data_IF_851203138312
#
_entry.id   IF_851203138312
#
_cell.length_a   1.000
_cell.length_b   1.000
_cell.length_c   1.000
_cell.angle_alpha   90.00
_cell.angle_beta   90.00
_cell.angle_gamma   90.00
#
_symmetry.space_group_name_H-M   'P 1'
#
loop_
_entity.id
_entity.type
_entity.pdbx_description
1 polymer ?
#
# COMPACT_ATOMS: atom_id res chain seq x y z
N UNK A 1 -3.21 18.86 25.75
CA UNK A 1 -2.26 19.43 24.98
C UNK A 1 -2.18 20.32 26.27
N UNK A 2 -0.73 20.54 26.89
CA UNK A 2 -0.88 21.99 27.56
C UNK A 2 0.00 23.19 26.74
N UNK A 3 -1.05 23.95 26.40
CA UNK A 3 -0.62 25.25 25.66
C UNK A 3 0.33 26.31 26.24
N UNK A 4 0.24 26.39 27.83
CA UNK A 4 1.09 27.36 28.23
C UNK A 4 2.70 26.72 28.44
N UNK A 5 2.74 25.38 28.91
CA UNK A 5 3.80 24.71 28.11
C UNK A 5 4.27 24.77 26.93
N UNK A 6 3.75 25.02 26.15
CA UNK A 6 4.30 25.22 24.75
C UNK A 6 4.88 26.77 24.78
N UNK A 7 4.06 27.98 25.26
CA UNK A 7 3.96 29.32 25.06
C UNK A 7 5.57 29.62 26.02
N UNK A 8 5.82 28.55 27.15
CA UNK A 8 6.99 28.78 28.19
C UNK A 8 8.52 28.11 27.26
N UNK A 9 8.58 27.23 26.52
CA UNK A 9 9.54 26.95 26.03
C UNK A 9 10.74 27.74 25.02
N UNK A 10 11.71 27.52 25.47
CA UNK A 10 12.89 28.36 24.66
C UNK A 10 12.36 28.84 23.53
N UNK A 11 13.28 30.22 22.57
CA UNK A 11 12.44 30.12 21.42
C UNK A 11 13.21 28.64 20.22
N UNK A 12 14.39 28.30 20.25
CA UNK A 12 14.88 26.72 19.69
C UNK A 12 14.08 26.00 19.69
N UNK A 13 13.26 25.40 20.62
CA UNK A 13 12.23 24.79 20.71
C UNK A 13 10.79 24.46 20.43
N UNK A 14 10.42 25.95 20.06
CA UNK A 14 9.43 26.41 19.50
C UNK A 14 9.32 26.68 18.14
N UNK A 15 10.34 27.24 17.41
CA UNK A 15 10.68 26.76 15.79
C UNK A 15 11.37 25.38 16.00
N UNK A 16 11.66 24.72 16.46
CA UNK A 16 11.93 22.94 16.10
C UNK A 16 9.85 22.84 16.19
N UNK A 17 9.25 22.93 16.97
CA UNK A 17 7.87 22.72 16.85
C UNK A 17 7.13 23.50 15.93
N UNK A 18 7.21 24.30 15.38
CA UNK A 18 6.85 24.80 14.10
C UNK A 18 7.11 24.20 13.15
N UNK A 19 8.52 23.96 12.89
CA UNK A 19 9.09 23.15 11.72
C UNK A 19 8.58 22.10 11.89
N UNK A 20 8.43 21.22 12.86
CA UNK A 20 7.79 19.67 12.74
C UNK A 20 5.92 19.82 12.20
N UNK A 21 5.33 21.17 12.56
CA UNK A 21 4.00 21.00 12.17
C UNK A 21 4.02 21.35 10.74
N UNK A 22 5.05 22.34 10.22
CA UNK A 22 4.98 22.79 8.84
C UNK A 22 5.09 21.77 8.10
N UNK A 23 6.24 21.11 8.73
CA UNK A 23 6.67 19.66 7.22
C UNK A 23 5.57 18.85 7.59
N UNK A 24 4.71 18.44 8.58
CA UNK A 24 3.29 17.37 8.87
C UNK A 24 2.43 18.28 7.95
N UNK A 25 1.97 19.97 8.11
CA UNK A 25 1.43 20.31 7.06
C UNK A 25 1.74 20.27 5.48
N UNK A 26 2.83 20.44 4.79
CA UNK A 26 3.84 20.08 3.62
C UNK A 26 3.25 18.81 3.36
N UNK A 27 3.59 17.66 4.35
CA UNK A 27 3.32 16.71 3.87
C UNK A 27 1.91 15.98 3.60
N UNK A 28 0.68 17.05 4.52
CA UNK A 28 -0.72 16.59 4.26
C UNK A 28 -0.87 17.40 2.62
N UNK A 29 -0.58 18.58 2.56
CA UNK A 29 -1.01 19.18 1.02
C UNK A 29 0.08 18.38 0.10
N UNK A 30 0.99 18.04 0.21
CA UNK A 30 1.51 17.26 -0.86
C UNK A 30 2.26 15.87 -0.71
N UNK A 31 1.10 15.03 -0.46
CA UNK A 31 1.78 14.04 -0.69
C UNK A 31 2.52 12.97 -1.48
N UNK A 32 2.35 13.35 -2.15
CA UNK A 32 3.28 13.11 -3.05
C UNK A 32 4.99 13.48 -2.64
N UNK A 33 5.38 13.88 -1.83
CA UNK A 33 6.88 14.72 -1.71
C UNK A 33 6.92 13.98 -0.34
N UNK A 34 6.14 13.68 0.68
CA UNK A 34 6.28 13.44 2.13
C UNK A 34 5.94 12.24 2.04
N UNK A 35 6.56 11.23 2.63
CA UNK A 35 5.91 9.84 3.37
C UNK A 35 4.56 10.04 4.25
N UNK A 36 3.75 9.28 4.26
CA UNK A 36 2.74 8.93 5.03
C UNK A 36 3.02 8.84 6.63
N UNK A 37 3.91 8.60 7.09
CA UNK A 37 4.49 8.40 8.31
C UNK A 37 4.69 9.14 8.96
N UNK A 38 5.35 10.09 8.13
CA UNK A 38 5.75 11.72 8.74
C UNK A 38 5.35 13.01 8.69
N UNK A 39 4.20 12.78 7.75
CA UNK A 39 2.98 13.52 7.71
C UNK A 39 1.25 12.63 8.51
N UNK A 40 1.74 11.68 9.45
CA UNK A 40 0.85 11.15 10.41
C UNK A 40 -0.15 10.71 9.58
N UNK A 41 -0.96 10.96 8.36
CA UNK A 41 -1.75 10.41 7.54
C UNK A 41 -2.46 9.22 7.81
N UNK A 42 -2.06 8.36 8.80
CA UNK A 42 -2.41 7.07 8.95
C UNK A 42 -3.27 7.13 10.24
N UNK A 43 -3.34 8.30 10.82
CA UNK A 43 -4.46 8.75 12.26
C UNK A 43 -5.81 9.31 11.35
N UNK A 44 -5.34 9.74 9.97
CA UNK A 44 -6.51 10.74 9.20
C UNK A 44 -7.04 10.19 8.38
N UNK A 45 -6.70 8.46 8.68
CA UNK A 45 -7.81 7.95 7.51
C UNK A 45 -7.74 7.52 6.04
N UNK A 46 -6.54 8.68 6.00
CA UNK A 46 -5.79 8.76 4.63
C UNK A 46 -4.92 8.29 4.30
N UNK A 47 -4.61 6.78 4.93
CA UNK A 47 -3.15 6.10 4.63
C UNK A 47 -3.41 5.91 2.83
N UNK A 48 -2.25 5.73 2.16
CA UNK A 48 -2.11 5.32 1.17
C UNK A 48 -1.48 3.50 1.35
N UNK A 49 -1.70 2.39 0.18
CA UNK A 49 -1.56 1.09 0.09
C UNK A 49 -1.29 0.40 -1.23
N UNK A 50 0.03 -0.02 -1.17
CA UNK A 50 -0.08 -0.76 -2.59
C UNK A 50 -0.78 -2.07 -2.14
N UNK A 51 -0.98 -3.14 -3.09
CA UNK A 51 -1.16 -4.21 -2.97
C UNK A 51 -0.12 -5.12 -4.29
N UNK A 52 0.49 -6.04 -4.18
CA UNK A 52 0.95 -7.06 -4.78
C UNK A 52 0.04 -7.98 -5.44
N UNK A 53 0.01 -8.82 -6.63
CA UNK A 53 -0.45 -9.48 -7.32
C UNK A 53 0.13 -10.69 -7.57
N UNK A 54 0.62 -11.87 -7.50
CA UNK A 54 1.54 -12.96 -7.12
C UNK A 54 1.23 -13.70 -7.67
N UNK A 55 1.97 -14.09 -8.99
CA UNK A 55 1.21 -15.52 -9.75
C UNK A 55 2.07 -16.58 -8.77
N UNK A 56 1.88 -17.64 -9.10
CA UNK A 56 2.46 -18.75 -8.22
C UNK A 56 3.79 -18.89 -9.37
N UNK A 57 3.57 -18.62 -10.34
CA UNK A 57 5.05 -18.86 -10.88
C UNK A 57 6.35 -17.49 -10.78
N UNK A 58 5.91 -16.63 -10.24
CA UNK A 58 6.07 -15.67 -9.15
C UNK A 58 7.42 -16.05 -8.18
N UNK A 59 6.18 -16.47 -7.49
CA UNK A 59 6.44 -17.16 -6.06
C UNK A 59 7.72 -18.03 -6.22
N UNK A 60 7.32 -19.17 -7.05
CA UNK A 60 8.26 -20.30 -6.89
C UNK A 60 9.76 -19.96 -7.62
N UNK A 61 9.63 -18.95 -8.83
CA UNK A 61 11.03 -17.70 -8.99
C UNK A 61 11.51 -17.30 -7.43
N UNK A 62 10.84 -16.38 -6.42
CA UNK A 62 11.26 -16.19 -5.42
C UNK A 62 11.88 -16.98 -4.19
N UNK A 63 11.33 -18.22 -3.81
CA UNK A 63 12.07 -19.46 -3.48
C UNK A 63 13.07 -19.75 -4.37
N UNK A 64 13.05 -20.03 -5.52
CA UNK A 64 14.50 -20.54 -5.94
C UNK A 64 15.21 -19.64 -6.03
N UNK A 65 15.51 -18.09 -6.09
CA UNK A 65 16.08 -17.11 -5.75
C UNK A 65 16.70 -17.04 -4.20
N UNK A 66 15.97 -17.26 -3.07
CA UNK A 66 15.78 -17.24 -1.78
C UNK A 66 15.34 -18.70 -0.91
N UNK A 67 16.13 -19.78 -1.07
CA UNK A 67 15.62 -20.80 -0.55
C UNK A 67 15.38 -20.62 1.41
N UNK A 68 16.69 -19.70 1.66
CA UNK A 68 16.34 -20.06 3.14
C UNK A 68 15.66 -19.19 3.71
N UNK A 69 15.00 -18.02 2.75
CA UNK A 69 13.85 -16.91 3.21
C UNK A 69 12.49 -18.29 3.10
N UNK A 70 12.48 -18.91 1.68
CA UNK A 70 11.29 -19.86 1.55
C UNK A 70 11.29 -21.04 2.92
N UNK A 71 11.91 -21.44 3.62
CA UNK A 71 12.10 -22.00 5.11
C UNK A 71 11.59 -20.93 6.12
N UNK A 72 11.23 -19.83 6.23
CA UNK A 72 10.81 -19.23 7.14
C UNK A 72 9.12 -19.28 6.92
N UNK A 73 8.69 -18.82 5.38
CA UNK A 73 7.23 -19.11 5.55
C UNK A 73 6.93 -18.88 3.90
N UNK A 74 5.73 -18.55 3.58
CA UNK A 74 4.89 -18.59 2.31
C UNK A 74 5.00 -16.79 2.17
N UNK A 75 5.80 -16.32 0.64
CA UNK A 75 5.24 -15.29 0.39
C UNK A 75 3.95 -14.39 0.93
N UNK A 76 4.14 -13.24 2.03
CA UNK A 76 3.09 -12.22 1.95
C UNK A 76 2.05 -12.56 3.10
N UNK A 77 2.43 -13.53 3.83
CA UNK A 77 1.37 -14.26 4.72
C UNK A 77 2.50 -13.44 6.06
N UNK A 78 1.65 -13.39 7.79
CA UNK A 78 2.31 -13.50 8.65
C UNK A 78 3.60 -14.66 8.90
N UNK A 79 4.86 -14.52 9.01
CA UNK A 79 5.89 -15.27 9.68
C UNK A 79 4.96 -16.10 10.80
N UNK A 80 5.03 -17.82 10.19
CA UNK A 80 4.65 -18.88 10.76
C UNK A 80 5.18 -19.10 12.49
N UNK A 81 6.43 -18.33 12.16
CA UNK A 81 6.69 -18.27 13.97
C UNK A 81 5.98 -17.03 15.00
N UNK A 82 5.10 -16.39 14.15
CA UNK A 82 3.98 -15.48 14.58
C UNK A 82 2.68 -16.02 15.15
N UNK A 83 2.47 -16.89 14.03
CA UNK A 83 1.00 -17.60 13.96
C UNK A 83 1.28 -18.56 13.54
N UNK A 84 1.49 -19.84 13.78
CA UNK A 84 1.95 -21.05 13.09
C UNK A 84 0.79 -21.77 12.39
N UNK A 85 -0.48 -21.50 12.87
CA UNK A 85 -1.64 -21.86 11.76
C UNK A 85 -2.04 -20.76 10.85
N UNK A 86 -2.24 -21.94 9.86
CA UNK A 86 -2.03 -20.98 8.38
C UNK A 86 -3.61 -20.52 8.03
N UNK A 87 -4.84 -21.21 8.54
CA UNK A 87 -6.17 -20.57 8.32
C UNK A 87 -5.97 -19.35 9.33
N UNK A 88 -5.43 -19.11 10.08
CA UNK A 88 -5.60 -18.22 11.13
C UNK A 88 -4.38 -16.97 10.17
N UNK A 89 -3.46 -17.04 9.78
CA UNK A 89 -2.84 -16.43 9.12
C UNK A 89 -3.14 -15.70 7.86
N UNK A 90 -4.24 -16.82 6.65
CA UNK A 90 -4.78 -16.27 5.89
C UNK A 90 -6.30 -15.53 6.50
N UNK A 91 -6.70 -15.84 7.21
CA UNK A 91 -7.77 -15.01 7.67
C UNK A 91 -7.28 -13.62 8.40
N UNK A 92 -6.40 -13.50 8.78
CA UNK A 92 -5.84 -12.13 9.09
C UNK A 92 -5.62 -11.10 8.10
N UNK A 93 -4.65 -11.95 6.88
CA UNK A 93 -4.62 -11.39 5.81
C UNK A 93 -5.50 -10.93 4.73
N UNK A 94 -6.75 -11.42 4.86
CA UNK A 94 -8.04 -11.43 4.23
C UNK A 94 -8.96 -10.27 5.37
N UNK A 95 -8.89 -10.24 6.24
CA UNK A 95 -9.78 -9.47 7.42
C UNK A 95 -8.70 -7.78 6.99
N UNK A 96 -7.43 -7.80 7.52
CA UNK A 96 -6.48 -7.05 6.67
C UNK A 96 -7.07 -6.46 5.67
N UNK A 97 -7.25 -7.02 4.60
CA UNK A 97 -7.55 -6.21 3.48
C UNK A 97 -8.85 -5.60 3.92
N UNK A 98 -9.81 -6.54 4.11
CA UNK A 98 -11.22 -6.02 4.00
C UNK A 98 -11.44 -4.37 5.17
N UNK A 99 -10.70 -4.60 5.94
CA UNK A 99 -10.48 -3.53 6.96
C UNK A 99 -9.76 -2.59 6.29
N UNK A 100 -8.83 -2.18 5.33
CA UNK A 100 -7.93 -1.38 4.54
C UNK A 100 -8.91 -0.91 3.30
N UNK A 101 -9.71 -1.57 2.41
CA UNK A 101 -10.74 -1.06 2.02
C UNK A 101 -11.93 -0.65 2.36
N UNK A 102 -12.27 -0.84 3.59
CA UNK A 102 -13.77 -0.61 4.33
C UNK A 102 -12.98 1.09 5.03
N UNK A 103 -11.65 1.00 5.82
CA UNK A 103 -11.76 2.31 7.14
C UNK A 103 -10.81 3.36 6.11
N UNK A 104 -9.86 3.08 5.08
CA UNK A 104 -8.85 3.60 4.20
C UNK A 104 -9.86 4.48 3.07
N UNK A 105 -10.17 5.71 3.17
CA UNK A 105 -10.45 6.30 2.38
C UNK A 105 -10.26 6.32 0.74
N UNK A 106 -8.74 6.05 0.13
CA UNK A 106 -8.02 6.06 -0.75
C UNK A 106 -8.14 4.38 -1.40
N UNK A 107 -8.69 3.40 -0.45
CA UNK A 107 -8.15 1.98 -0.55
C UNK A 107 -9.68 1.57 -0.95
N UNK A 108 -10.82 2.58 -1.19
CA UNK A 108 -12.40 2.03 -1.56
C UNK A 108 -11.85 1.60 -2.79
N UNK A 109 -11.20 2.37 -3.60
CA UNK A 109 -10.54 2.52 -5.16
C UNK A 109 -10.29 0.66 -5.30
N UNK A 110 -9.26 0.34 -4.36
CA UNK A 110 -8.70 -0.90 -4.60
C UNK A 110 -9.26 -2.41 -5.47
N UNK A 111 -10.24 -2.75 -4.97
CA UNK A 111 -11.29 -3.96 -5.51
C UNK A 111 -11.52 -3.37 -6.87
N UNK A 112 -12.00 -2.42 -7.51
CA UNK A 112 -11.82 -2.01 -8.70
C UNK A 112 -10.94 -2.02 -9.47
N UNK A 113 -9.56 -1.58 -9.03
CA UNK A 113 -8.02 -2.22 -9.91
C UNK A 113 -7.60 -3.00 -9.43
N UNK A 114 -7.75 -3.90 -8.84
CA UNK A 114 -7.74 -5.57 -8.69
C UNK A 114 -8.58 -5.84 -9.76
N UNK A 115 -10.14 -5.46 -9.96
CA UNK A 115 -10.53 -6.37 -11.27
C UNK A 115 -10.39 -5.65 -12.32
N UNK A 116 -9.09 -5.03 -12.55
CA UNK A 116 -9.08 -4.26 -13.38
C UNK A 116 -7.46 -4.61 -13.86
N UNK A 117 -6.99 -5.97 -13.19
CA UNK A 117 -5.45 -5.97 -13.09
C UNK A 117 -5.94 -7.70 -13.67
N UNK A 118 -7.28 -8.36 -12.89
CA UNK A 118 -7.25 -9.79 -12.87
C UNK A 118 -7.82 -10.44 -14.12
N UNK A 119 -8.23 -8.97 -15.00
CA UNK A 119 -9.26 -9.18 -16.42
C UNK A 119 -10.21 -10.24 -16.46
N UNK A 120 -11.01 -10.93 -14.98
CA UNK A 120 -11.52 -11.72 -14.89
C UNK A 120 -11.44 -13.12 -14.43
N UNK A 121 -9.96 -13.32 -14.55
CA UNK A 121 -9.15 -14.16 -13.61
C UNK A 121 -9.65 -14.31 -12.53
N UNK A 122 -9.83 -15.41 -11.58
CA UNK A 122 -10.15 -15.22 -9.94
C UNK A 122 -8.84 -14.71 -9.24
N UNK A 123 -9.16 -14.00 -8.49
CA UNK A 123 -7.88 -13.42 -6.90
C UNK A 123 -7.29 -14.82 -6.68
N UNK A 124 -8.29 -16.45 -6.13
CA UNK A 124 -7.62 -17.76 -6.23
C UNK A 124 -6.81 -18.07 -7.03
N UNK A 125 -6.97 -17.61 -8.13
CA UNK A 125 -5.75 -18.31 -8.93
C UNK A 125 -4.10 -17.64 -9.06
N UNK A 126 -4.27 -16.64 -8.01
CA UNK A 126 -2.78 -16.34 -7.47
C UNK A 126 -3.07 -16.65 -6.11
N UNK A 127 -1.65 -17.83 -6.03
CA UNK A 127 -1.22 -17.72 -4.16
C UNK A 127 -1.27 -16.63 -3.60
N UNK A 128 -1.07 -15.64 -3.35
CA UNK A 128 -1.11 -14.08 -2.70
C UNK A 128 -1.61 -13.03 -3.54
N UNK A 129 -2.68 -12.54 -2.60
CA UNK A 129 -2.67 -11.17 -2.63
C UNK A 129 -1.70 -10.69 -1.72
N UNK A 130 -0.62 -10.28 -1.80
CA UNK A 130 0.59 -9.83 -0.74
C UNK A 130 0.68 -8.43 -0.70
N UNK A 131 0.49 -7.95 0.69
CA UNK A 131 0.91 -6.46 1.00
C UNK A 131 2.21 -6.33 0.68
N UNK A 132 2.63 -5.41 0.35
CA UNK A 132 3.94 -4.65 0.05
C UNK A 132 4.63 -4.38 1.67
N UNK A 133 3.90 -4.25 2.72
CA UNK A 133 4.36 -4.58 3.72
C UNK A 133 4.79 -6.16 4.44
N UNK A 134 4.05 -7.14 3.88
CA UNK A 134 4.15 -8.38 4.09
C UNK A 134 5.42 -8.56 3.27
N UNK A 135 5.45 -8.46 2.31
CA UNK A 135 6.26 -8.98 1.54
C UNK A 135 7.60 -8.37 2.06
N UNK A 136 8.22 -7.17 2.21
CA UNK A 136 9.12 -6.54 2.52
C UNK A 136 9.40 -6.64 4.07
N UNK A 137 8.53 -6.62 5.42
CA UNK A 137 8.51 -6.71 6.87
C UNK A 137 8.56 -8.46 6.82
N UNK A 138 8.00 -9.24 6.50
CA UNK A 138 7.81 -10.57 6.57
C UNK A 138 8.85 -11.42 6.16
N UNK A 139 9.14 -10.94 5.08
CA UNK A 139 10.25 -12.07 4.47
C UNK A 139 11.25 -11.71 3.83
N UNK A 140 11.40 -10.61 3.34
CA UNK A 140 12.64 -9.71 2.76
C UNK A 140 13.28 -9.31 4.21
N UNK A 141 12.63 -9.52 5.32
CA UNK A 141 13.33 -8.93 6.69
C UNK A 141 13.72 -7.69 6.16
N UNK A 142 13.19 -6.24 5.68
CA UNK A 142 13.39 -4.93 5.39
C UNK A 142 12.31 -4.45 6.98
N UNK A 143 13.15 -3.28 7.10
CA UNK A 143 11.93 -2.55 7.85
C UNK A 143 11.20 -1.33 6.79
N UNK A 144 10.76 -1.73 6.03
CA UNK A 144 10.34 -1.43 4.58
C UNK A 144 8.25 -0.97 5.19
N UNK A 145 7.95 -0.32 5.75
CA UNK A 145 6.13 0.03 6.12
C UNK A 145 5.65 0.99 4.51
N UNK A 146 4.48 0.01 3.99
CA UNK A 146 3.79 0.89 3.20
C UNK A 146 4.43 2.43 2.90
N UNK A 147 5.32 2.72 1.61
CA UNK A 147 5.68 3.32 1.40
C UNK A 147 5.31 3.45 -0.15
N UNK A 148 4.40 4.20 -1.26
CA UNK A 148 4.04 4.25 -2.22
C UNK A 148 5.13 5.17 -3.10
N UNK A 149 6.01 5.65 -1.95
CA UNK A 149 7.35 6.69 -2.57
C UNK A 149 8.49 5.88 -2.95
N UNK A 150 8.25 4.81 -2.52
CA UNK A 150 9.86 3.70 -2.61
C UNK A 150 9.53 2.53 -2.94
N UNK A 151 8.20 2.10 -2.79
CA UNK A 151 7.59 0.67 -3.52
C UNK A 151 8.30 0.17 -4.90
N UNK A 152 8.04 1.37 -5.89
CA UNK A 152 8.65 0.91 -6.80
C UNK A 152 10.34 0.43 -6.91
N UNK A 153 11.19 0.53 -6.23
CA UNK A 153 12.64 0.78 -6.05
C UNK A 153 12.33 -1.24 -5.33
N UNK A 154 11.25 -1.41 -4.46
CA UNK A 154 11.44 -2.52 -4.08
C UNK A 154 11.17 -3.62 -5.32
N UNK A 155 10.32 -3.42 -5.88
CA UNK A 155 9.82 -3.94 -7.14
C UNK A 155 10.83 -4.38 -8.32
N UNK A 156 11.39 -3.04 -8.26
CA UNK A 156 12.77 -3.66 -9.59
C UNK A 156 13.79 -3.94 -8.84
N UNK A 157 14.28 -4.28 -7.23
CA UNK A 157 15.18 -4.86 -7.03
C UNK A 157 14.93 -6.31 -7.20
N UNK A 158 13.36 -6.71 -6.96
CA UNK A 158 12.94 -8.04 -6.61
C UNK A 158 12.91 -8.50 -8.23
N UNK A 159 12.41 -7.89 -9.18
CA UNK A 159 12.63 -8.13 -10.65
C UNK A 159 13.82 -8.46 -10.89
N UNK A 160 14.85 -7.79 -10.75
CA UNK A 160 16.09 -8.31 -11.06
C UNK A 160 17.03 -9.65 -10.72
N UNK A 161 16.59 -9.80 -9.88
CA UNK A 161 16.71 -11.06 -8.97
C UNK A 161 15.94 -12.27 -9.60
N UNK A 162 14.49 -12.14 -9.68
CA UNK A 162 13.70 -13.30 -10.02
C UNK A 162 13.88 -13.56 -11.58
N UNK A 163 14.24 -12.13 -12.52
CA UNK A 163 12.96 -12.33 -13.88
C UNK A 163 11.53 -12.34 -13.90
N UNK A 164 10.88 -11.91 -13.42
CA UNK A 164 9.59 -12.18 -13.73
C UNK A 164 9.05 -11.65 -15.44
N UNK A 165 8.55 -12.73 -15.33
CA UNK A 165 7.18 -11.77 -16.98
C UNK A 165 6.08 -11.17 -16.76
N UNK A 166 6.03 -11.37 -17.73
CA UNK A 166 4.15 -9.87 -18.13
C UNK A 166 3.47 -10.41 -17.20
N UNK A 167 2.96 -9.82 -16.19
CA UNK A 167 1.92 -10.04 -15.83
C UNK A 167 2.03 -11.13 -14.00
N UNK A 168 3.39 -11.39 -13.90
CA UNK A 168 3.76 -12.38 -13.01
C UNK A 168 3.74 -11.69 -11.51
N UNK A 169 4.04 -10.61 -11.44
CA UNK A 169 4.26 -9.36 -10.20
C UNK A 169 4.05 -8.29 -10.78
N UNK A 170 2.60 -7.84 -9.97
CA UNK A 170 2.12 -7.04 -10.50
C UNK A 170 1.77 -5.82 -9.20
N UNK A 171 2.00 -4.59 -9.05
CA UNK A 171 1.79 -3.86 -7.83
C UNK A 171 1.00 -2.82 -7.99
N UNK A 172 0.03 -2.94 -7.26
CA UNK A 172 -1.42 -1.92 -7.06
C UNK A 172 -1.17 -0.90 -6.64
N UNK A 173 -1.35 0.56 -6.61
CA UNK A 173 -1.52 1.34 -5.25
C UNK A 173 -2.29 2.17 -5.30
N UNK A 174 -2.76 3.05 -4.17
CA UNK A 174 -3.81 3.82 -4.08
C UNK A 174 -2.97 4.98 -3.50
N UNK A 175 -2.79 6.24 -3.71
CA UNK A 175 -2.01 6.94 -2.47
C UNK A 175 -2.87 7.89 -2.21
N UNK A 176 -2.39 8.75 -1.29
CA UNK A 176 -3.35 9.50 -0.09
C UNK A 176 -4.04 10.83 -0.43
N UNK A 177 -4.93 11.73 -0.40
CA UNK A 177 -5.53 12.39 -0.96
C UNK A 177 -4.78 13.56 -0.35
N UNK A 178 -4.54 14.78 -1.15
CA UNK A 178 -4.59 15.86 -0.45
C UNK A 178 -4.96 16.64 0.74
N UNK A 179 -4.70 17.21 1.70
CA UNK A 179 -5.20 17.80 3.12
C UNK A 179 -6.64 18.68 2.21
N UNK A 180 -7.69 18.46 2.99
CA UNK A 180 -8.94 18.93 2.65
C UNK A 180 -9.62 18.95 1.42
N UNK A 181 -8.97 17.61 0.35
CA UNK A 181 -9.44 17.69 -1.15
C UNK A 181 -10.87 17.81 -1.70
N UNK A 182 -11.64 17.15 -0.56
CA UNK A 182 -12.98 17.49 -1.10
C UNK A 182 -13.69 18.75 -0.93
N UNK A 183 -13.07 19.56 -0.71
CA UNK A 183 -13.49 21.36 -0.29
C UNK A 183 -12.93 22.09 -1.81
N UNK A 184 -12.00 21.51 -2.66
CA UNK A 184 -11.25 22.63 -3.33
C UNK A 184 -11.13 21.29 -4.87
N UNK A 185 -11.42 20.37 -4.87
CA UNK A 185 -11.61 18.89 -5.91
C UNK A 185 -10.10 18.21 -5.62
N UNK A 186 -9.35 18.36 -4.51
CA UNK A 186 -8.14 17.79 -5.04
C UNK A 186 -8.48 16.47 -4.68
N UNK A 187 -7.75 15.35 -5.99
CA UNK A 187 -7.67 14.08 -6.11
C UNK A 187 -6.25 13.33 -5.49
N UNK A 188 -7.13 12.30 -5.16
CA UNK A 188 -5.49 11.20 -5.04
C UNK A 188 -5.45 10.01 -6.52
N UNK A 189 -4.67 9.79 -6.53
CA UNK A 189 -3.57 8.56 -7.82
C UNK A 189 -3.80 7.47 -7.02
N UNK A 190 -3.71 7.06 -8.43
CA UNK A 190 -3.47 5.30 -8.32
C UNK A 190 -2.89 4.82 -9.57
N UNK A 191 -1.86 3.91 -9.35
CA UNK A 191 -0.92 3.45 -10.20
C UNK A 191 -1.15 1.95 -10.32
N UNK A 192 -0.23 1.27 -11.70
CA UNK A 192 -0.46 -0.12 -11.62
C UNK A 192 0.81 -0.72 -12.34
N UNK A 193 1.45 -0.91 -11.86
CA UNK A 193 3.19 -1.24 -12.06
C UNK A 193 3.42 -2.91 -12.24
N UNK A 194 3.68 -3.47 -13.61
CA UNK A 194 4.12 -4.57 -13.40
C UNK A 194 5.99 -4.70 -13.30
N UNK A 195 6.29 -5.47 -12.64
CA UNK A 195 7.35 -5.68 -12.12
C UNK A 195 8.94 -5.59 -13.43
N UNK A 196 8.18 -6.37 -14.28
CA UNK A 196 9.08 -6.17 -15.68
C UNK A 196 9.06 -4.78 -16.49
N UNK A 197 7.57 -4.80 -17.02
CA UNK A 197 7.58 -3.65 -17.38
C UNK A 197 7.44 -2.23 -17.00
N UNK A 198 7.28 -2.25 -15.82
CA UNK A 198 7.39 -0.82 -15.05
C UNK A 198 5.92 -0.18 -14.84
N UNK A 199 5.44 0.94 -14.70
CA UNK A 199 4.31 1.59 -14.59
C UNK A 199 3.51 1.20 -16.10
N UNK A 200 2.17 0.66 -16.09
CA UNK A 200 1.49 -0.25 -17.35
C UNK A 200 0.29 0.82 -16.89
N UNK A 201 -0.58 1.54 -15.99
CA UNK A 201 -1.35 2.30 -16.03
C UNK A 201 -1.10 3.47 -14.86
N UNK A 202 -1.94 4.19 -14.98
CA UNK A 202 -2.29 5.44 -13.56
C UNK A 202 -3.52 6.14 -14.20
N UNK A 203 -3.97 6.52 -13.00
CA UNK A 203 -4.97 7.83 -12.85
C UNK A 203 -5.44 8.17 -11.44
N UNK A 204 -6.59 9.15 -11.66
CA UNK A 204 -6.98 9.81 -10.19
C UNK A 204 -8.48 9.60 -10.32
N UNK A 205 -8.89 9.60 -9.18
CA UNK A 205 -10.16 9.76 -8.04
C UNK A 205 -10.09 11.12 -7.17
N UNK A 206 -11.66 11.07 -6.68
CA UNK A 206 -12.18 12.53 -6.17
C UNK A 206 -12.42 11.60 -5.26
N UNK A 207 -12.92 12.29 -4.01
CA UNK A 207 -13.54 11.76 -3.07
C UNK A 207 -14.83 11.21 -3.03
N UNK A 208 -15.70 11.53 -3.57
CA UNK A 208 -17.01 11.54 -4.08
C UNK A 208 -17.02 9.93 -5.00
N UNK A 209 -15.90 9.90 -5.86
CA UNK A 209 -15.99 8.72 -6.48
C UNK A 209 -15.35 7.53 -5.59
N UNK A 210 -14.43 7.85 -5.11
CA UNK A 210 -14.10 6.85 -3.72
C UNK A 210 -15.44 6.14 -2.75
N UNK A 211 -16.02 7.63 -2.02
CA UNK A 211 -17.39 7.09 -1.24
C UNK A 211 -18.02 6.15 -2.03
N UNK A 212 -18.36 6.78 -3.28
CA UNK A 212 -19.66 6.14 -3.67
C UNK A 212 -19.47 4.79 -4.11
N UNK A 213 -18.56 4.27 -3.72
CA UNK A 213 -17.72 2.60 -3.54
C UNK A 213 -18.50 1.96 -2.70
N UNK A 214 -19.84 1.64 -2.47
CA UNK A 214 -20.54 1.14 -1.17
C UNK A 214 -20.48 -0.65 -1.32
N UNK A 215 -19.97 -1.54 -2.56
CA UNK A 215 -20.11 -2.62 -2.28
C UNK A 215 -18.80 -3.26 -3.27
N UNK A 216 -18.06 -3.34 -2.79
CA UNK A 216 -16.88 -3.35 -3.78
C UNK A 216 -16.45 -5.20 -4.29
N UNK A 217 -17.45 -5.87 -3.26
CA UNK A 217 -17.42 -7.17 -3.71
C UNK A 217 -17.75 -7.50 -5.01
N UNK A 218 -18.88 -6.60 -5.32
CA UNK A 218 -20.29 -7.31 -6.40
C UNK A 218 -19.79 -6.01 -7.80
N UNK A 219 -18.54 -4.95 -7.81
CA UNK A 219 -18.48 -4.54 -8.70
C UNK A 219 -17.63 -5.35 -9.88
N UNK A 220 -18.35 -5.63 -11.17
CA UNK A 220 -18.04 -6.39 -11.97
C UNK A 220 -17.38 -4.93 -12.77
N UNK A 221 -16.29 -4.92 -13.54
CA UNK A 221 -15.26 -3.77 -14.02
C UNK A 221 -16.14 -2.68 -14.95
N UNK A 222 -16.87 -1.57 -14.45
CA UNK A 222 -17.08 -0.65 -14.79
C UNK A 222 -15.75 0.24 -15.01
N UNK A 223 -15.75 0.75 -16.35
CA UNK A 223 -14.53 1.52 -16.76
C UNK A 223 -14.13 2.70 -16.34
N UNK A 224 -13.20 2.89 -15.48
CA UNK A 224 -12.75 3.37 -14.44
C UNK A 224 -11.31 4.01 -15.22
#
# INVERSE_FOLDING_TARGET
FDFAGLVSLPLPYKLACAALVAYTLFGQLRPDRVTYVFAYRFWAGNWPQGYIILKKSAQEKMYQRWPELAETGPVGELHPAIEPDEWKRLSFLYNFAGTFQTAQLPHRMMPLLIHKVLKGTRITDFEGVVFPLFLATFWLAGNHMNDPTNDTTLLKEVHKECHFEEGECVWIVCKSFPLLAHLWGGKASWEIHDARLGLITSGSFTVAEALSITRPGILKAKAI
#
